data_IF_824106175555
#
_entry.id   IF_824106175555
#
_cell.length_a   1.000
_cell.length_b   1.000
_cell.length_c   1.000
_cell.angle_alpha   90.00
_cell.angle_beta   90.00
_cell.angle_gamma   90.00
#
_symmetry.space_group_name_H-M   'P 1'
#
loop_
_entity.id
_entity.type
_entity.pdbx_description
1 polymer ?
#
# COMPACT_ATOMS: atom_id res chain seq x y z
N UNK A 1 -27.48 -1.80 0.64
CA UNK A 1 -26.21 -2.00 -0.38
C UNK A 1 -25.13 -2.29 0.77
N UNK A 2 -23.83 -2.64 -0.41
CA UNK A 2 -22.47 -3.09 0.08
C UNK A 2 -21.51 -1.87 0.11
N UNK A 3 -20.45 -1.88 0.74
CA UNK A 3 -19.09 -1.24 0.84
C UNK A 3 -18.27 -2.15 0.85
N UNK A 4 -17.29 -2.63 -0.34
CA UNK A 4 -16.18 -3.00 -0.38
C UNK A 4 -14.69 -2.76 -0.23
N UNK A 5 -14.07 -2.44 0.80
CA UNK A 5 -12.41 -1.64 0.65
C UNK A 5 -11.94 -2.71 0.16
N UNK A 6 -11.13 -2.55 -0.77
CA UNK A 6 -9.45 -3.11 -0.81
C UNK A 6 -8.00 -2.70 -0.57
N UNK A 7 -7.43 -2.92 0.22
CA UNK A 7 -6.16 -1.96 0.91
C UNK A 7 -4.62 -3.17 0.02
N UNK A 8 -4.32 -1.99 -1.35
CA UNK A 8 -3.21 -3.37 -2.07
C UNK A 8 -2.22 -2.49 -1.06
N UNK A 9 -1.02 -3.26 -1.00
CA UNK A 9 0.16 -2.81 -0.69
C UNK A 9 0.91 -3.81 -0.92
N UNK A 10 2.41 -3.32 -1.06
CA UNK A 10 3.82 -4.21 -1.56
C UNK A 10 3.78 -5.71 -1.16
N UNK A 11 3.01 -6.24 -0.08
CA UNK A 11 3.56 -7.62 0.32
C UNK A 11 2.17 -8.36 0.01
N UNK A 12 1.00 -7.46 0.92
CA UNK A 12 -0.36 -8.03 0.64
C UNK A 12 -1.69 -6.90 0.11
N UNK A 13 -2.74 -7.64 0.59
CA UNK A 13 -4.23 -7.05 0.20
C UNK A 13 -4.80 -7.56 0.93
N UNK A 14 -5.83 -6.67 1.25
CA UNK A 14 -6.96 -6.94 2.42
C UNK A 14 -8.14 -6.49 1.74
N UNK A 15 -9.03 -7.11 1.73
CA UNK A 15 -10.30 -6.67 1.50
C UNK A 15 -11.38 -6.72 2.28
N UNK A 16 -12.09 -6.24 2.78
CA UNK A 16 -13.04 -5.69 3.62
C UNK A 16 -14.44 -5.56 3.09
N UNK A 17 -15.83 -6.30 3.46
CA UNK A 17 -16.84 -6.33 2.89
C UNK A 17 -18.16 -6.16 3.99
N UNK A 18 -18.35 -4.44 3.80
CA UNK A 18 -19.22 -3.91 4.86
C UNK A 18 -21.15 -3.56 3.99
N UNK A 19 -21.55 -3.97 5.15
CA UNK A 19 -23.37 -3.39 4.74
C UNK A 19 -23.55 -1.92 5.33
N UNK A 20 -24.82 -1.37 5.00
CA UNK A 20 -25.19 -0.43 5.11
C UNK A 20 -24.79 0.58 6.45
N UNK A 21 -24.78 -0.41 7.26
CA UNK A 21 -24.66 -0.20 8.97
C UNK A 21 -23.07 0.21 8.89
N UNK A 22 -22.45 -0.81 8.67
CA UNK A 22 -20.83 -0.39 8.82
C UNK A 22 -20.84 -1.87 9.41
N UNK A 23 -21.56 -3.09 9.76
CA UNK A 23 -20.98 -4.05 9.63
C UNK A 23 -20.50 -4.86 8.51
N UNK A 24 -19.58 -5.59 9.48
CA UNK A 24 -18.52 -6.70 8.61
C UNK A 24 -19.45 -7.73 8.17
N UNK A 25 -19.11 -8.13 6.72
CA UNK A 25 -19.84 -9.38 6.19
C UNK A 25 -19.00 -10.25 5.56
N UNK A 26 -17.55 -9.65 4.96
CA UNK A 26 -16.82 -10.86 5.02
C UNK A 26 -15.26 -9.82 4.58
N UNK A 27 -14.17 -10.79 5.30
CA UNK A 27 -13.11 -10.14 4.90
C UNK A 27 -11.98 -11.45 4.14
N UNK A 28 -10.96 -11.09 3.07
CA UNK A 28 -10.12 -11.23 2.92
C UNK A 28 -9.08 -11.27 2.74
N UNK A 29 -7.97 -11.84 2.60
CA UNK A 29 -6.36 -11.72 2.67
C UNK A 29 -5.97 -12.02 1.41
N UNK A 30 -4.73 -12.17 0.57
CA UNK A 30 -4.06 -12.26 -0.82
C UNK A 30 -3.19 -11.58 -0.63
N UNK A 31 -2.02 -11.78 -1.13
CA UNK A 31 -0.80 -11.05 -1.85
C UNK A 31 -0.98 -10.08 -2.38
N UNK A 32 0.54 -9.64 -3.02
CA UNK A 32 0.34 -8.43 -3.26
C UNK A 32 -0.56 -7.99 -5.01
N UNK A 33 -0.83 -6.81 -4.83
CA UNK A 33 -1.50 -6.50 -6.09
C UNK A 33 -0.73 -5.07 -7.08
N UNK A 34 0.67 -4.92 -6.16
CA UNK A 34 1.77 -4.27 -6.89
C UNK A 34 2.04 -4.70 -8.50
N UNK A 35 1.55 -4.04 -9.38
CA UNK A 35 1.82 -4.05 -10.78
C UNK A 35 3.14 -4.18 -11.25
N UNK A 36 4.45 -3.67 -10.27
CA UNK A 36 5.44 -3.37 -10.20
C UNK A 36 6.39 -4.94 -9.91
N UNK A 37 5.50 -5.78 -9.09
CA UNK A 37 6.17 -6.62 -8.87
C UNK A 37 5.52 -8.25 -9.78
N UNK A 38 4.51 -8.28 -9.62
CA UNK A 38 3.30 -9.50 -10.45
C UNK A 38 2.88 -9.26 -11.86
N UNK A 39 3.24 -7.94 -12.47
CA UNK A 39 2.67 -7.61 -13.40
C UNK A 39 1.11 -6.91 -13.82
N UNK A 40 0.66 -6.39 -14.28
CA UNK A 40 -0.55 -5.85 -14.55
C UNK A 40 -1.87 -6.73 -14.98
N UNK A 41 -1.23 -7.73 -15.55
CA UNK A 41 -2.39 -8.56 -16.28
C UNK A 41 -3.10 -9.38 -14.87
N UNK A 42 -1.84 -10.06 -14.23
CA UNK A 42 -1.88 -10.88 -13.03
C UNK A 42 -2.89 -10.22 -11.90
N UNK A 43 -2.32 -8.91 -11.99
CA UNK A 43 -3.47 -8.03 -10.88
C UNK A 43 -4.42 -8.01 -11.62
N UNK A 44 -5.04 -7.77 -12.98
CA UNK A 44 -6.60 -7.64 -13.18
C UNK A 44 -7.44 -8.91 -12.85
N UNK A 45 -6.65 -9.72 -13.29
CA UNK A 45 -6.92 -11.47 -12.89
C UNK A 45 -7.17 -11.78 -11.35
N UNK A 46 -6.46 -11.59 -10.86
CA UNK A 46 -6.69 -11.37 -8.95
C UNK A 46 -7.77 -10.43 -8.50
N UNK A 47 -7.76 -9.50 -9.15
CA UNK A 47 -9.02 -8.46 -8.49
C UNK A 47 -9.99 -8.81 -8.79
N UNK A 48 -10.12 -9.36 -9.98
CA UNK A 48 -11.61 -9.76 -11.01
C UNK A 48 -11.82 -11.28 -10.05
N UNK A 49 -10.59 -11.86 -9.61
CA UNK A 49 -11.44 -13.02 -8.96
C UNK A 49 -11.81 -12.82 -7.62
N UNK A 50 -10.93 -12.29 -6.88
CA UNK A 50 -11.59 -12.61 -5.63
C UNK A 50 -12.47 -10.92 -5.16
N UNK A 51 -12.91 -9.86 -6.27
CA UNK A 51 -13.79 -9.20 -6.01
C UNK A 51 -15.41 -10.26 -5.95
N UNK A 52 -15.31 -10.98 -6.68
CA UNK A 52 -16.61 -11.20 -7.54
C UNK A 52 -16.53 -12.79 -6.43
N UNK A 53 -15.66 -13.46 -5.94
CA UNK A 53 -15.78 -14.12 -4.70
C UNK A 53 -16.58 -13.66 -3.31
N UNK A 54 -15.71 -12.14 -3.03
CA UNK A 54 -16.00 -11.46 -1.92
C UNK A 54 -17.50 -11.20 -2.00
N UNK A 55 -18.52 -10.78 -2.67
CA UNK A 55 -19.17 -9.95 -3.46
C UNK A 55 -20.64 -10.83 -3.36
N UNK A 56 -19.91 -12.18 -3.96
CA UNK A 56 -20.80 -13.83 -4.27
C UNK A 56 -22.32 -13.31 -4.93
N UNK A 57 -22.08 -12.61 -5.95
CA UNK A 57 -23.73 -11.63 -6.89
C UNK A 57 -23.78 -10.15 -6.37
N UNK A 58 -23.59 -9.55 -5.16
CA UNK A 58 -23.54 -8.61 -4.31
C UNK A 58 -23.51 -7.44 -5.16
N UNK A 59 -24.53 -6.35 -5.12
CA UNK A 59 -24.00 -5.24 -5.43
C UNK A 59 -23.16 -4.36 -4.31
N UNK A 60 -22.33 -3.52 -4.55
CA UNK A 60 -21.31 -2.75 -3.78
C UNK A 60 -20.46 -1.65 -4.50
N UNK A 61 -20.52 -0.32 -4.12
CA UNK A 61 -19.61 0.28 -4.17
C UNK A 61 -18.03 -0.40 -3.87
N UNK A 62 -17.35 0.03 -4.47
CA UNK A 62 -16.16 -0.27 -4.35
C UNK A 62 -15.07 0.91 -4.21
N UNK A 63 -14.02 0.77 -3.41
CA UNK A 63 -13.02 1.88 -2.99
C UNK A 63 -11.56 0.95 -2.80
N UNK A 64 -10.94 0.74 -4.08
CA UNK A 64 -9.43 0.49 -4.40
C UNK A 64 -8.00 1.32 -4.10
N UNK A 65 -7.75 1.30 -2.95
CA UNK A 65 -6.40 1.60 -2.89
C UNK A 65 -5.44 1.07 -3.10
N UNK A 66 -5.20 1.05 -4.59
CA UNK A 66 -4.26 1.11 -5.50
C UNK A 66 -2.46 1.65 -5.31
N UNK A 67 -1.72 0.11 -5.36
CA UNK A 67 -0.07 0.62 -4.90
C UNK A 67 0.33 1.55 -5.91
N UNK A 68 1.19 2.46 -5.56
CA UNK A 68 1.70 3.09 -6.59
C UNK A 68 0.65 4.26 -7.53
N UNK A 69 -0.58 4.06 -7.51
CA UNK A 69 -1.71 4.95 -8.13
C UNK A 69 -1.22 6.74 -7.69
N UNK A 70 -1.05 7.41 -9.03
CA UNK A 70 -0.93 8.70 -9.38
C UNK A 70 0.83 8.82 -9.50
N UNK A 71 1.52 7.50 -9.60
CA UNK A 71 2.67 8.07 -9.50
C UNK A 71 3.48 8.14 -11.20
N UNK A 72 2.63 6.59 -12.28
CA UNK A 72 2.60 6.87 -13.20
C UNK A 72 1.46 7.26 -14.10
N UNK A 73 1.77 8.40 -14.87
CA UNK A 73 0.50 8.66 -15.88
C UNK A 73 0.07 7.32 -16.73
N UNK A 74 1.19 7.11 -16.96
CA UNK A 74 0.76 5.78 -18.38
C UNK A 74 0.82 4.29 -17.63
N UNK A 75 1.19 4.28 -16.79
CA UNK A 75 0.53 2.71 -15.61
C UNK A 75 -0.71 3.23 -15.13
N UNK A 76 -1.14 4.44 -14.74
CA UNK A 76 -2.53 4.48 -14.36
C UNK A 76 -3.32 4.44 -15.48
N UNK A 77 -3.18 4.89 -16.59
CA UNK A 77 -4.04 5.01 -17.95
C UNK A 77 -3.90 3.35 -18.24
N UNK A 78 -3.10 2.40 -18.39
CA UNK A 78 -3.00 1.13 -19.03
C UNK A 78 -3.92 0.18 -17.82
N UNK A 79 -3.82 0.34 -16.78
CA UNK A 79 -5.17 0.41 -15.56
C UNK A 79 -6.14 0.78 -15.65
N UNK A 80 -6.37 1.80 -16.04
CA UNK A 80 -8.27 2.00 -16.16
C UNK A 80 -8.37 2.13 -17.99
N UNK A 81 -7.98 1.33 -18.83
CA UNK A 81 -8.47 0.34 -19.87
C UNK A 81 -8.61 -0.89 -19.23
N UNK A 82 -8.52 -1.62 -17.81
CA UNK A 82 -8.73 -2.99 -17.55
C UNK A 82 -9.82 -2.98 -16.71
N UNK A 83 -10.71 -1.64 -16.01
CA UNK A 83 -11.57 -2.04 -14.94
C UNK A 83 -12.66 -2.67 -15.69
N UNK A 84 -13.12 -2.45 -16.82
CA UNK A 84 -14.40 -3.29 -17.06
C UNK A 84 -14.11 -4.84 -17.19
N UNK A 85 -13.10 -5.14 -17.25
CA UNK A 85 -12.50 -6.74 -17.14
C UNK A 85 -12.16 -7.07 -15.78
N UNK A 86 -12.48 -5.75 -14.69
CA UNK A 86 -12.01 -6.23 -13.45
C UNK A 86 -13.53 -6.20 -13.12
N UNK A 87 -14.68 -5.27 -13.17
CA UNK A 87 -16.33 -5.03 -12.41
C UNK A 87 -16.76 -4.26 -12.98
N UNK A 88 -17.90 -4.94 -13.56
CA UNK A 88 -18.94 -3.83 -13.68
C UNK A 88 -19.57 -2.92 -12.54
N UNK A 89 -18.88 -2.65 -11.28
CA UNK A 89 -19.64 -2.52 -10.24
C UNK A 89 -18.98 -1.08 -10.42
N UNK A 90 -19.92 0.31 -9.69
CA UNK A 90 -19.15 1.32 -9.73
C UNK A 90 -17.70 1.50 -8.47
N UNK A 91 -15.91 1.95 -9.22
CA UNK A 91 -15.26 1.73 -8.34
C UNK A 91 -14.28 2.81 -8.42
N UNK A 92 -14.37 3.60 -7.34
CA UNK A 92 -12.84 4.93 -6.95
C UNK A 92 -11.85 4.15 -6.91
N UNK A 93 -10.77 4.83 -7.06
CA UNK A 93 -9.51 4.31 -7.46
C UNK A 93 -8.34 5.36 -6.58
N UNK A 94 -7.69 4.84 -5.38
CA UNK A 94 -6.80 6.22 -4.54
C UNK A 94 -5.67 5.41 -4.49
N UNK A 95 -4.86 6.42 -4.44
CA UNK A 95 -2.97 5.69 -4.02
C UNK A 95 -3.69 5.12 -2.39
N UNK A 96 -2.79 4.23 -1.92
CA UNK A 96 -2.22 3.23 -0.68
C UNK A 96 -2.50 4.79 0.62
N UNK A 97 -1.86 5.50 0.36
CA UNK A 97 -1.05 6.54 1.54
C UNK A 97 -2.41 7.20 1.48
N UNK A 98 -3.16 7.69 0.67
CA UNK A 98 -4.48 8.59 0.20
C UNK A 98 -5.91 7.65 1.25
N UNK A 99 -5.63 6.35 1.06
CA UNK A 99 -6.47 5.76 1.57
C UNK A 99 -6.01 5.44 3.30
N UNK A 100 -4.93 5.37 3.59
CA UNK A 100 -4.48 4.82 4.91
C UNK A 100 -4.28 6.65 5.93
N UNK A 101 -4.33 7.58 5.06
CA UNK A 101 -4.86 9.13 5.69
C UNK A 101 -6.14 9.25 6.22
N UNK A 102 -7.37 8.52 5.20
CA UNK A 102 -8.80 8.86 5.27
C UNK A 102 -8.87 7.87 6.13
N UNK A 103 -8.55 6.79 6.38
CA UNK A 103 -8.95 5.30 7.47
C UNK A 103 -8.17 5.85 8.76
N UNK A 104 -6.84 6.70 8.68
CA UNK A 104 -6.41 7.20 10.44
C UNK A 104 -7.11 7.82 10.51
N UNK A 105 -7.59 9.09 9.81
CA UNK A 105 -7.98 10.30 10.73
C UNK A 105 -9.65 10.57 10.22
N UNK A 106 -10.18 9.57 9.77
CA UNK A 106 -11.90 9.99 8.90
C UNK A 106 -12.11 10.65 8.16
N UNK A 107 -11.31 11.08 7.36
CA UNK A 107 -11.47 12.68 6.58
C UNK A 107 -11.04 13.59 6.94
N UNK A 108 -10.77 14.14 8.33
CA UNK A 108 -10.24 14.68 8.64
C UNK A 108 -8.60 15.69 8.69
N UNK A 109 -8.79 16.67 8.87
CA UNK A 109 -7.25 17.55 8.01
C UNK A 109 -6.49 16.66 9.02
N UNK A 110 -5.27 16.76 8.31
CA UNK A 110 -4.00 16.11 9.34
C UNK A 110 -2.96 15.14 8.18
N UNK A 111 -2.04 14.68 8.81
CA UNK A 111 -0.67 14.03 8.14
C UNK A 111 -0.90 12.83 9.11
N UNK A 112 -0.92 11.62 7.89
CA UNK A 112 -0.51 10.33 8.59
C UNK A 112 0.80 9.72 7.75
N UNK A 113 1.58 9.34 8.90
CA UNK A 113 3.01 8.77 8.60
C UNK A 113 2.78 7.14 8.87
N UNK A 114 3.25 6.53 7.48
CA UNK A 114 3.51 5.12 7.49
C UNK A 114 4.98 5.07 7.40
N UNK A 115 4.77 4.19 8.22
CA UNK A 115 6.68 3.29 8.50
C UNK A 115 6.84 1.92 8.79
N UNK A 116 6.31 1.04 7.62
CA UNK A 116 6.62 -0.01 7.41
C UNK A 116 7.71 -0.50 6.55
N UNK A 117 7.42 -1.32 5.78
CA UNK A 117 8.62 -1.73 4.97
C UNK A 117 9.13 -0.89 4.26
N UNK A 118 8.43 0.00 3.57
CA UNK A 118 8.78 1.36 2.93
C UNK A 118 8.23 3.04 4.15
N UNK A 119 8.34 4.12 3.82
CA UNK A 119 8.02 5.09 4.43
C UNK A 119 7.42 5.94 3.58
N UNK A 120 6.43 6.64 4.54
CA UNK A 120 5.60 8.09 3.29
C UNK A 120 4.97 8.49 4.15
N UNK A 121 4.66 9.76 4.27
CA UNK A 121 3.82 10.94 4.80
C UNK A 121 2.63 11.51 3.82
N UNK A 122 1.69 11.40 4.17
CA UNK A 122 0.62 12.06 3.21
C UNK A 122 -0.50 12.65 4.05
N UNK A 123 -0.79 13.64 3.88
CA UNK A 123 -2.07 14.56 4.16
C UNK A 123 -2.50 15.66 3.60
N UNK A 124 -3.74 16.07 4.23
CA UNK A 124 -4.69 16.74 3.40
C UNK A 124 -5.24 18.14 4.86
N UNK A 125 -5.08 19.35 3.66
CA UNK A 125 -5.45 20.34 4.81
C UNK A 125 -6.97 20.55 4.85
N UNK A 126 -7.75 21.62 5.73
CA UNK A 126 -9.23 21.87 5.97
C UNK A 126 -9.77 22.31 4.37
N UNK A 127 -8.98 22.99 3.39
CA UNK A 127 -9.47 22.79 2.11
C UNK A 127 -9.18 21.54 0.91
N UNK A 128 -8.91 20.88 1.10
CA UNK A 128 -8.94 19.11 0.19
C UNK A 128 -7.48 19.40 -0.24
N UNK A 129 -6.57 20.54 -0.18
CA UNK A 129 -5.01 20.23 -0.50
C UNK A 129 -4.36 19.20 0.25
N UNK A 130 -4.02 18.46 -0.91
CA UNK A 130 -3.05 17.26 -0.47
C UNK A 130 -1.55 17.56 -0.67
N UNK A 131 -0.77 16.59 -0.09
CA UNK A 131 0.73 16.84 -0.03
C UNK A 131 1.37 15.48 0.20
N UNK A 132 2.39 15.12 -0.21
CA UNK A 132 2.89 14.05 0.19
C UNK A 132 4.42 14.32 0.52
N UNK A 133 5.70 13.42 1.53
CA UNK A 133 6.47 13.58 1.43
C UNK A 133 7.47 12.40 1.74
N UNK A 134 8.34 11.56 1.00
CA UNK A 134 8.92 10.53 1.26
C UNK A 134 8.56 9.58 0.24
N UNK A 135 8.60 8.15 0.39
CA UNK A 135 7.90 7.06 -0.38
C UNK A 135 8.56 7.19 -1.87
N UNK A 136 9.85 7.31 -2.21
CA UNK A 136 10.05 7.13 -3.57
C UNK A 136 10.88 6.13 -3.59
N UNK A 137 11.32 5.55 -3.28
CA UNK A 137 12.35 4.46 -3.42
C UNK A 137 13.12 3.90 -2.47
N UNK A 138 13.19 2.60 -1.55
CA UNK A 138 13.86 2.10 -0.78
C UNK A 138 15.35 1.72 -1.22
N UNK A 139 15.99 2.20 -1.97
CA UNK A 139 17.20 2.36 -2.74
C UNK A 139 18.21 3.76 -1.84
N UNK A 140 17.43 4.90 -1.78
CA UNK A 140 17.26 6.67 -1.80
C UNK A 140 16.96 6.85 -1.36
N UNK A 141 15.24 6.80 -1.01
CA UNK A 141 14.57 7.35 0.29
C UNK A 141 13.83 6.51 1.25
N UNK A 142 12.66 6.60 1.80
CA UNK A 142 12.21 5.77 2.49
C UNK A 142 12.94 5.76 4.17
N UNK A 143 13.39 6.94 4.80
CA UNK A 143 14.11 7.26 5.83
C UNK A 143 13.21 6.47 6.86
N UNK A 144 13.62 6.01 7.88
CA UNK A 144 13.60 5.39 9.11
C UNK A 144 11.95 4.04 8.70
N UNK A 145 11.97 3.66 7.96
CA UNK A 145 11.52 2.34 7.23
C UNK A 145 12.27 1.26 7.33
N UNK A 146 11.50 0.27 7.63
CA UNK A 146 12.30 -1.40 7.93
C UNK A 146 13.40 -1.67 7.31
N UNK A 147 12.81 -1.23 5.54
CA UNK A 147 14.44 -1.58 4.70
C UNK A 147 15.18 -0.52 5.40
N UNK A 148 15.33 0.61 5.29
CA UNK A 148 16.20 1.39 5.36
C UNK A 148 17.02 1.32 6.79
N UNK A 149 16.12 1.11 8.02
CA UNK A 149 16.92 0.71 9.17
C UNK A 149 18.33 -0.77 9.00
N UNK A 150 17.04 -1.81 8.38
CA UNK A 150 18.02 -2.72 8.11
C UNK A 150 19.34 -2.54 6.88
N UNK A 151 19.65 -1.97 6.24
CA UNK A 151 20.20 -1.17 4.93
C UNK A 151 21.73 -0.71 6.11
N UNK A 152 20.91 -0.23 7.15
CA UNK A 152 21.84 1.11 7.94
C UNK A 152 22.29 0.08 8.92
N UNK A 153 21.83 -0.95 9.59
CA UNK A 153 22.56 -1.86 10.63
C UNK A 153 23.59 -2.71 9.44
N UNK A 154 23.62 -2.95 8.49
CA UNK A 154 24.49 -4.06 7.78
C UNK A 154 25.32 -3.06 7.36
N UNK A 155 25.25 -1.46 6.87
CA UNK A 155 26.45 -0.95 6.51
C UNK A 155 27.21 -0.40 7.92
N UNK A 156 26.65 -0.34 8.74
CA UNK A 156 27.51 -0.18 10.05
C UNK A 156 28.03 -1.58 10.86
N UNK A 157 27.48 -2.95 10.47
CA UNK A 157 28.51 -4.26 10.72
C UNK A 157 29.39 -4.24 10.06
N UNK A 158 29.68 -3.54 8.76
CA UNK A 158 30.52 -4.15 7.29
C UNK A 158 31.44 -2.86 8.10
N UNK A 159 31.36 -1.72 8.62
CA UNK A 159 32.36 -0.92 9.27
C UNK A 159 32.75 -1.35 10.87
N UNK A 160 32.11 -2.04 11.33
CA UNK A 160 32.62 -2.77 12.84
C UNK A 160 33.53 -3.75 12.15
N UNK A 161 33.29 -4.61 11.04
CA UNK A 161 34.07 -6.15 10.70
C UNK A 161 35.54 -5.73 10.14
N UNK A 162 35.50 -4.85 9.07
CA UNK A 162 36.64 -4.33 9.01
C UNK A 162 37.63 -2.85 9.93
N UNK A 163 37.27 -2.26 10.90
CA UNK A 163 37.54 -1.59 11.80
C UNK A 163 37.71 -0.31 11.43
N UNK A 164 36.75 0.28 10.54
CA UNK A 164 36.24 1.56 9.89
C UNK A 164 35.84 1.98 11.14
N UNK A 165 34.76 1.69 11.92
CA UNK A 165 34.15 1.82 13.52
C UNK A 165 34.75 0.98 14.81
N UNK A 166 34.35 2.09 15.80
CA UNK A 166 34.76 0.44 17.29
C UNK A 166 33.31 -0.29 17.09
N UNK A 167 33.72 -1.62 17.22
CA UNK A 167 33.39 -2.74 17.57
C UNK A 167 32.36 -2.63 18.41
N UNK A 168 31.14 -2.91 18.11
CA UNK A 168 29.91 -2.80 18.57
C UNK A 168 28.87 -3.93 18.74
N UNK A 169 27.82 -3.86 18.56
CA UNK A 169 26.77 -5.31 19.30
C UNK A 169 26.18 -5.59 18.34
N UNK A 170 26.19 -4.98 16.59
CA UNK A 170 25.96 -5.76 15.76
C UNK A 170 26.83 -6.72 14.83
N UNK A 171 28.08 -6.92 15.60
CA UNK A 171 29.00 -7.42 15.06
C UNK A 171 28.66 -8.69 15.94
N UNK A 172 28.00 -8.69 17.18
CA UNK A 172 27.86 -9.97 17.29
C UNK A 172 26.54 -10.74 17.29
N UNK A 173 26.05 -9.56 16.57
CA UNK A 173 24.29 -10.31 16.24
C UNK A 173 24.33 -11.03 14.65
N UNK A 174 25.44 -10.66 14.16
CA UNK A 174 25.45 -10.63 12.71
C UNK A 174 26.72 -11.92 12.53
N UNK A 175 27.61 -12.15 13.32
CA UNK A 175 28.53 -12.96 13.23
C UNK A 175 27.70 -14.58 13.59
N UNK A 176 27.63 -15.30 12.43
CA UNK A 176 27.30 -17.07 12.32
C UNK A 176 28.63 -17.48 11.15
#
# INVERSE_FOLDING_TARGET
MYFLGIDGGGTKTDFLLLDENGKTIAQRKIGTISYKHVGMDYVTELLRENINQILDGNDAYICLAFPNWGESRVNDERFLCRIDKITDRPMKIVNDSAAGWAGSLGLEEGINLVAGTGSIAYGQNKFGTEARAGGWDDGFSDEGSCYWLGKKALELFSKESDGRVKKGKLLEIFRY
#
